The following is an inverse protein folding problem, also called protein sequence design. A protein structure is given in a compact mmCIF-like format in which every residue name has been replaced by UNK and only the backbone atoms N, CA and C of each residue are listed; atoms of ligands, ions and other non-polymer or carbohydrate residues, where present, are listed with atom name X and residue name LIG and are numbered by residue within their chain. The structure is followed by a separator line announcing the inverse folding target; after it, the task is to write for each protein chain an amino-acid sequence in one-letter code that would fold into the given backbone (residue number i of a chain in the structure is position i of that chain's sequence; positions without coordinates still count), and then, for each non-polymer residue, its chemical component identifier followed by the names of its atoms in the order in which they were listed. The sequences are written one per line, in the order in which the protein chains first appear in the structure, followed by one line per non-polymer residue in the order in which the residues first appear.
data_IF_560360871761
#
_entry.id   IF_560360871761
#
_cell.length_a   1.000
_cell.length_b   1.000
_cell.length_c   1.000
_cell.angle_alpha   90.00
_cell.angle_beta   90.00
_cell.angle_gamma   90.00
#
_symmetry.space_group_name_H-M   'P 1'
#
loop_
_entity.id
_entity.type
_entity.pdbx_description
1 polymer ?
#
# COMPACT_ATOMS: atom_id res chain seq x y z
N UNK A 1 9.66 -4.69 -16.03
CA UNK A 1 8.44 -3.86 -15.30
C UNK A 1 9.13 -2.85 -14.12
N UNK A 2 7.82 -1.56 -14.54
CA UNK A 2 8.48 -0.27 -13.49
C UNK A 2 7.36 -0.13 -12.47
N UNK A 3 8.02 0.15 -11.27
CA UNK A 3 7.05 0.00 -10.12
C UNK A 3 7.57 0.73 -9.02
N UNK A 4 7.23 2.14 -8.59
CA UNK A 4 7.55 3.20 -7.22
C UNK A 4 6.92 2.96 -6.55
N UNK A 5 7.19 2.89 -4.96
CA UNK A 5 6.37 3.01 -4.12
C UNK A 5 6.74 2.20 -3.22
N UNK A 6 5.87 1.21 -2.53
CA UNK A 6 6.03 0.52 -0.51
C UNK A 6 6.20 -0.79 -1.26
N UNK A 7 6.30 -1.66 -0.58
CA UNK A 7 6.09 -3.17 -0.15
C UNK A 7 4.77 -3.33 -0.73
N UNK A 8 3.81 -3.23 -0.42
CA UNK A 8 2.72 -3.04 -1.31
C UNK A 8 2.00 -2.67 -2.57
N UNK A 9 3.26 -1.54 -2.80
CA UNK A 9 3.13 -1.94 -4.47
C UNK A 9 3.89 -2.91 -4.96
N UNK A 10 5.41 -3.22 -4.48
CA UNK A 10 6.06 -4.18 -5.61
C UNK A 10 5.69 -5.53 -5.01
N UNK A 11 5.14 -5.98 -4.26
CA UNK A 11 4.43 -7.38 -4.06
C UNK A 11 3.69 -8.13 -5.29
N UNK A 12 2.71 -7.03 -5.17
CA UNK A 12 1.52 -7.28 -6.19
C UNK A 12 1.97 -7.84 -8.17
N UNK A 13 3.38 -6.86 -8.05
CA UNK A 13 4.30 -6.96 -9.42
C UNK A 13 5.15 -8.73 -8.86
N UNK A 14 5.60 -8.84 -8.20
CA UNK A 14 6.20 -9.95 -7.97
C UNK A 14 5.70 -11.10 -8.53
N UNK A 15 4.35 -11.24 -7.83
CA UNK A 15 3.24 -12.44 -7.94
C UNK A 15 2.75 -12.20 -9.71
N UNK A 16 2.88 -11.27 -10.39
CA UNK A 16 2.80 -11.32 -11.87
C UNK A 16 3.98 -11.94 -12.06
N UNK A 17 4.84 -11.34 -12.02
CA UNK A 17 6.36 -11.58 -12.56
C UNK A 17 6.41 -13.29 -12.61
N UNK A 18 6.19 -14.29 -11.22
CA UNK A 18 5.87 -15.60 -10.93
C UNK A 18 5.60 -15.70 -12.62
N UNK A 19 3.74 -15.41 -12.30
CA UNK A 19 2.91 -16.01 -13.26
C UNK A 19 3.57 -15.68 -14.75
N UNK A 20 4.31 -14.77 -15.14
CA UNK A 20 4.90 -14.64 -16.21
C UNK A 20 5.92 -15.74 -16.22
N UNK A 21 6.48 -15.89 -15.79
CA UNK A 21 8.05 -16.53 -15.70
C UNK A 21 7.22 -17.97 -16.10
N UNK A 22 6.35 -18.68 -15.35
CA UNK A 22 5.43 -20.12 -15.39
C UNK A 22 5.31 -19.94 -17.13
N UNK A 23 4.85 -18.80 -17.85
CA UNK A 23 4.56 -19.08 -18.98
C UNK A 23 5.72 -19.08 -20.06
N UNK A 24 7.41 -19.00 -19.37
CA UNK A 24 7.86 -18.76 -20.08
C UNK A 24 8.85 -17.43 -20.36
N UNK A 25 7.90 -16.16 -19.45
CA UNK A 25 9.10 -14.89 -19.86
C UNK A 25 9.83 -14.67 -18.84
N UNK A 26 10.97 -14.03 -19.65
CA UNK A 26 11.77 -13.10 -18.89
C UNK A 26 11.50 -11.98 -18.33
N UNK A 27 11.21 -11.89 -17.20
CA UNK A 27 11.05 -10.89 -16.19
C UNK A 27 11.85 -10.06 -15.73
N UNK A 28 12.03 -8.59 -15.34
CA UNK A 28 12.79 -7.96 -15.31
C UNK A 28 11.79 -6.77 -14.08
N UNK A 29 12.09 -6.64 -13.06
CA UNK A 29 11.42 -5.97 -11.83
C UNK A 29 12.12 -4.70 -11.55
N UNK A 30 12.03 -3.72 -12.06
CA UNK A 30 12.92 -2.36 -11.27
C UNK A 30 12.09 -1.68 -10.13
N UNK A 31 12.68 -1.35 -9.59
CA UNK A 31 12.39 -0.46 -8.32
C UNK A 31 13.20 0.14 -7.42
N UNK A 32 13.04 0.90 -5.79
CA UNK A 32 13.74 0.77 -5.32
C UNK A 32 15.11 0.26 -4.54
N UNK A 33 16.14 0.40 -4.61
CA UNK A 33 17.56 -0.42 -4.56
C UNK A 33 17.10 -1.10 -3.30
N UNK A 34 16.22 -0.85 -2.05
CA UNK A 34 16.29 -1.28 -0.77
C UNK A 34 15.32 -2.45 -1.06
N UNK A 35 15.05 -2.91 -1.98
CA UNK A 35 13.44 -4.24 -2.26
C UNK A 35 14.37 -5.41 -3.06
N UNK A 36 15.82 -4.66 -3.42
CA UNK A 36 17.08 -5.89 -4.31
C UNK A 36 16.95 -7.01 -3.94
N UNK A 37 17.09 -7.40 -2.35
CA UNK A 37 17.09 -9.03 -1.77
C UNK A 37 15.86 -9.58 -2.13
N UNK A 38 14.64 -8.60 -1.79
CA UNK A 38 13.15 -8.62 -1.83
C UNK A 38 12.92 -9.80 -3.39
N UNK A 39 13.33 -8.88 -3.96
CA UNK A 39 12.78 -9.10 -5.53
C UNK A 39 13.82 -10.55 -5.90
N UNK A 40 15.10 -10.54 -5.37
CA UNK A 40 15.89 -12.14 -6.27
C UNK A 40 15.60 -12.90 -5.48
N UNK A 41 15.35 -12.27 -4.02
CA UNK A 41 14.62 -13.80 -3.30
C UNK A 41 13.34 -14.62 -3.68
N UNK A 42 12.50 -13.99 -4.66
CA UNK A 42 11.50 -14.61 -5.69
C UNK A 42 12.44 -14.38 -7.03
N UNK A 43 13.59 -15.20 -6.83
CA UNK A 43 13.49 -15.76 -8.94
C UNK A 43 13.50 -14.52 -9.77
N UNK A 44 13.30 -13.32 -9.40
CA UNK A 44 13.31 -11.84 -10.55
C UNK A 44 14.15 -10.94 -10.52
N UNK A 45 14.72 -11.00 -11.88
CA UNK A 45 15.74 -10.39 -12.05
C UNK A 45 15.12 -8.51 -11.84
N UNK A 46 16.59 -8.18 -10.88
CA UNK A 46 16.27 -6.45 -10.35
C UNK A 46 16.98 -5.90 -11.38
N UNK A 47 16.51 -4.23 -11.25
CA UNK A 47 17.23 -3.09 -12.11
C UNK A 47 16.53 -1.84 -10.54
N UNK A 48 17.54 -1.08 -10.00
CA UNK A 48 17.52 -0.12 -9.28
C UNK A 48 16.82 1.06 -10.03
N UNK A 49 15.90 1.27 -10.18
CA UNK A 49 15.72 2.67 -10.46
C UNK A 49 16.37 3.77 -9.45
N UNK A 50 16.33 4.94 -10.07
CA UNK A 50 16.95 6.53 -9.28
C UNK A 50 15.72 6.51 -8.37
N UNK A 51 16.66 7.65 -7.49
CA UNK A 51 15.92 8.43 -6.43
C UNK A 51 16.42 7.47 -5.40
N UNK A 52 16.50 8.21 -3.79
CA UNK A 52 16.98 7.64 -2.57
C UNK A 52 15.67 7.08 -1.82
N UNK A 53 15.43 6.00 -1.24
CA UNK A 53 14.63 4.55 -1.24
C UNK A 53 14.25 5.85 0.22
N UNK A 54 15.04 6.02 0.92
CA UNK A 54 14.82 6.67 2.61
C UNK A 54 14.21 7.97 2.37
N UNK A 55 14.47 8.64 1.79
CA UNK A 55 13.91 10.21 0.94
C UNK A 55 12.41 9.80 0.79
N UNK A 56 12.12 9.00 0.03
CA UNK A 56 10.68 8.50 -0.66
C UNK A 56 10.02 8.12 0.52
N UNK A 57 10.62 7.22 1.51
CA UNK A 57 9.76 6.90 2.70
C UNK A 57 9.61 7.84 3.91
N UNK A 58 10.75 8.79 4.22
CA UNK A 58 10.62 9.68 5.30
C UNK A 58 9.55 10.73 4.37
N UNK A 59 9.43 11.03 3.35
CA UNK A 59 8.25 11.61 2.66
C UNK A 59 7.15 11.08 2.87
N UNK A 60 6.88 9.58 2.33
CA UNK A 60 5.70 9.31 2.63
C UNK A 60 5.25 8.72 3.68
N UNK A 61 6.09 8.89 5.02
CA UNK A 61 5.89 9.14 6.27
C UNK A 61 5.44 10.18 6.55
N UNK A 62 5.81 11.51 5.62
CA UNK A 62 5.38 12.58 7.18
C UNK A 62 4.35 13.26 5.75
N UNK A 63 4.15 12.70 4.67
CA UNK A 63 3.12 13.52 4.01
C UNK A 63 1.76 12.55 3.70
N UNK A 64 0.77 13.22 3.12
CA UNK A 64 -0.50 12.54 3.07
C UNK A 64 -0.64 11.72 1.38
N UNK A 65 0.59 10.52 1.54
CA UNK A 65 0.47 10.55 -0.17
C UNK A 65 1.61 10.62 -1.10
N UNK A 66 1.30 10.73 -2.01
CA UNK A 66 2.67 11.07 -2.96
C UNK A 66 2.20 12.96 -3.47
N UNK A 67 1.45 13.46 -3.28
CA UNK A 67 1.55 14.73 -3.36
C UNK A 67 2.00 15.73 -1.88
N UNK A 68 2.69 16.70 -2.54
CA UNK A 68 4.13 17.53 -1.62
C UNK A 68 2.60 18.59 -1.03
N UNK A 69 3.21 18.16 0.45
CA UNK A 69 2.12 18.75 1.02
C UNK A 69 2.68 20.29 1.39
N UNK A 70 3.92 20.63 1.86
CA UNK A 70 4.30 21.75 2.41
C UNK A 70 5.68 22.44 1.27
N UNK A 71 6.09 23.97 1.08
CA UNK A 71 6.59 24.12 0.02
C UNK A 71 8.39 24.00 -0.12
N UNK A 72 8.67 23.35 1.53
CA UNK A 72 10.09 23.32 1.56
C UNK A 72 10.72 21.97 1.02
N UNK A 73 9.29 21.10 0.50
CA UNK A 73 9.89 19.57 -0.12
C UNK A 73 9.68 19.47 -1.39
N UNK A 74 9.64 20.51 -2.21
CA UNK A 74 8.82 20.34 -3.71
C UNK A 74 10.36 20.31 -4.24
N UNK A 75 11.15 21.04 -3.98
CA UNK A 75 12.74 20.94 -4.51
C UNK A 75 13.22 19.57 -4.54
N UNK A 76 13.11 18.68 -3.29
CA UNK A 76 13.73 17.43 -2.85
C UNK A 76 12.94 16.59 -3.36
N UNK A 77 11.13 16.86 -3.67
CA UNK A 77 11.17 15.61 -4.49
C UNK A 77 11.22 15.92 -5.77
N UNK A 78 10.84 16.80 -6.50
CA UNK A 78 11.31 17.05 -8.11
C UNK A 78 12.62 16.39 -8.09
N UNK A 79 13.70 16.31 -7.28
CA UNK A 79 14.69 15.58 -7.71
C UNK A 79 14.81 14.59 -7.62
N UNK A 80 13.93 13.77 -6.27
CA UNK A 80 13.42 12.26 -6.81
C UNK A 80 12.87 11.76 -7.83
N UNK A 81 11.82 12.47 -8.00
CA UNK A 81 11.06 12.51 -9.47
C UNK A 81 11.73 12.30 -10.70
N UNK A 82 12.84 13.47 -10.70
CA UNK A 82 13.45 13.48 -11.63
C UNK A 82 14.59 12.03 -12.33
N UNK A 83 15.07 11.58 -11.26
CA UNK A 83 15.90 10.39 -10.66
C UNK A 83 15.54 9.40 -11.11
N UNK A 84 14.14 9.06 -10.50
CA UNK A 84 13.19 7.98 -10.91
C UNK A 84 12.81 7.89 -12.69
N UNK A 85 12.39 9.09 -13.24
CA UNK A 85 11.89 9.55 -14.81
C UNK A 85 13.51 8.86 -15.20
N UNK A 86 14.63 9.49 -15.16
CA UNK A 86 15.93 9.27 -15.49
C UNK A 86 16.66 7.52 -16.16
N UNK A 87 15.98 6.97 -14.91
CA UNK A 87 16.62 5.50 -14.89
C UNK A 87 15.55 4.63 -15.51
N UNK A 88 14.74 4.88 -16.12
CA UNK A 88 13.46 3.89 -16.18
C UNK A 88 13.87 3.47 -18.14
N UNK A 89 14.54 4.67 -18.94
CA UNK A 89 15.04 3.96 -19.81
C UNK A 89 15.87 2.92 -19.89
N UNK A 90 17.09 3.44 -19.15
CA UNK A 90 18.32 2.33 -18.87
C UNK A 90 17.28 0.90 -18.07
N UNK A 91 16.61 1.11 -17.15
CA UNK A 91 15.87 -0.42 -16.32
C UNK A 91 15.35 -1.18 -17.80
N UNK A 92 15.05 -0.76 -19.16
CA UNK A 92 14.12 -1.31 -20.18
C UNK A 92 15.14 -1.68 -21.24
N UNK A 93 16.48 -1.33 -21.17
CA UNK A 93 17.84 -1.81 -22.17
C UNK A 93 18.55 -1.60 -21.63
N UNK A 94 19.15 -1.80 -20.84
CA UNK A 94 20.86 -1.79 -20.15
C UNK A 94 20.66 -3.44 -19.52
N UNK A 95 22.16 -4.08 -19.70
CA UNK A 95 22.10 -5.35 -19.17
C UNK A 95 21.86 -4.93 -17.62
N UNK A 96 21.79 -6.69 -17.42
CA UNK A 96 22.08 -6.51 -15.48
C UNK A 96 23.23 -6.02 -15.29
N UNK A 97 22.97 -5.52 -14.04
CA UNK A 97 24.47 -4.64 -13.85
C UNK A 97 25.92 -5.83 -12.81
N UNK A 98 24.92 -6.67 -12.46
CA UNK A 98 25.95 -7.94 -12.03
C UNK A 98 26.31 -8.87 -12.86
N UNK A 99 25.57 -9.22 -13.80
CA UNK A 99 26.15 -10.48 -14.54
C UNK A 99 26.04 -9.86 -15.87
N UNK A 100 25.84 -8.70 -16.18
CA UNK A 100 26.29 -8.32 -17.63
C UNK A 100 25.07 -8.86 -18.52
N UNK A 101 23.95 -10.17 -18.46
CA UNK A 101 23.34 -10.49 -19.42
C UNK A 101 22.14 -9.28 -20.13
N UNK A 102 22.42 -9.52 -21.24
CA UNK A 102 21.74 -8.37 -21.81
C UNK A 102 20.06 -8.55 -21.64
N UNK A 103 19.22 -7.42 -21.42
CA UNK A 103 18.08 -7.58 -21.59
C UNK A 103 17.60 -5.84 -22.55
N UNK A 104 15.94 -6.61 -23.01
CA UNK A 104 15.60 -5.70 -23.79
C UNK A 104 13.98 -5.86 -23.57
N UNK A 105 13.02 -4.72 -23.27
CA UNK A 105 12.14 -5.04 -22.88
C UNK A 105 10.98 -4.75 -24.33
N UNK A 106 10.27 -6.04 -24.01
CA UNK A 106 9.20 -6.04 -25.18
C UNK A 106 7.61 -5.61 -24.71
N UNK A 107 7.47 -5.43 -23.77
CA UNK A 107 6.52 -5.16 -23.22
C UNK A 107 6.58 -4.38 -21.98
N UNK A 108 5.91 -3.26 -21.19
CA UNK A 108 6.01 -2.70 -19.74
C UNK A 108 4.91 -2.96 -19.06
N UNK A 109 4.81 -3.23 -17.86
CA UNK A 109 3.75 -3.50 -16.76
C UNK A 109 4.57 -2.39 -15.77
N UNK A 110 3.57 -1.21 -15.36
CA UNK A 110 3.93 -0.05 -14.71
C UNK A 110 3.09 0.05 -13.71
N UNK A 111 3.11 0.78 -12.71
CA UNK A 111 2.28 1.47 -11.96
C UNK A 111 2.37 2.73 -12.37
N UNK A 112 1.62 3.64 -12.19
CA UNK A 112 1.36 5.25 -12.25
C UNK A 112 2.52 6.35 -11.68
N UNK A 113 2.64 6.05 -10.37
CA UNK A 113 3.71 6.62 -9.71
C UNK A 113 5.50 6.56 -10.60
N UNK A 114 5.58 5.61 -11.00
CA UNK A 114 6.89 5.71 -12.10
C UNK A 114 6.73 6.79 -12.61
N UNK A 115 5.35 7.43 -13.37
CA UNK A 115 5.62 8.91 -14.20
C UNK A 115 6.12 8.88 -15.73
N UNK A 116 7.29 8.27 -16.46
CA UNK A 116 8.03 8.58 -17.30
C UNK A 116 7.26 6.95 -18.25
N UNK A 117 7.05 5.65 -17.60
CA UNK A 117 6.64 4.51 -18.24
C UNK A 117 5.82 5.25 -19.57
N UNK A 118 5.07 5.76 -19.89
CA UNK A 118 4.60 5.60 -21.04
C UNK A 118 5.70 6.49 -22.26
N UNK A 119 5.98 7.22 -21.59
CA UNK A 119 7.05 7.89 -22.81
C UNK A 119 8.53 6.98 -22.74
N UNK A 120 9.14 6.46 -22.00
CA UNK A 120 9.56 5.04 -22.31
C UNK A 120 8.68 3.77 -23.44
N UNK A 121 7.81 3.28 -23.26
CA UNK A 121 7.18 2.86 -23.85
C UNK A 121 6.95 3.47 -25.01
N UNK A 122 6.45 4.70 -25.20
CA UNK A 122 6.57 5.17 -26.92
C UNK A 122 7.61 5.35 -27.35
N UNK A 123 8.83 5.56 -26.72
CA UNK A 123 10.39 5.57 -27.67
C UNK A 123 10.83 4.31 -27.84
N UNK A 124 10.45 3.12 -27.39
CA UNK A 124 10.62 1.85 -27.44
C UNK A 124 10.04 1.42 -28.38
N UNK A 125 8.55 1.39 -29.05
CA UNK A 125 7.67 1.15 -29.59
C UNK A 125 7.09 -0.25 -28.93
N UNK A 126 7.22 0.26 -28.05
CA UNK A 126 6.66 -1.28 -27.00
C UNK A 126 4.95 -1.27 -26.74
N UNK A 127 4.41 -2.21 -25.98
CA UNK A 127 3.19 -2.07 -25.57
C UNK A 127 3.22 -1.58 -24.21
N UNK A 128 2.10 -1.02 -23.10
CA UNK A 128 2.39 -0.72 -22.01
C UNK A 128 1.16 -1.14 -21.26
N UNK A 129 0.91 -1.87 -20.15
CA UNK A 129 0.19 -1.72 -19.09
C UNK A 129 0.34 -1.08 -18.28
N UNK A 130 -0.49 -0.38 -17.29
CA UNK A 130 -0.96 0.30 -16.57
C UNK A 130 -1.48 -0.17 -15.29
N UNK A 131 -1.03 -0.67 -14.49
CA UNK A 131 -1.49 -1.33 -13.21
C UNK A 131 -1.60 -0.77 -12.01
N UNK A 132 -2.27 -0.26 -10.82
CA UNK A 132 -2.41 0.02 -9.71
C UNK A 132 -3.67 -1.00 -8.80
N UNK A 133 -3.15 -0.63 -7.20
CA UNK A 133 -3.96 -1.59 -6.49
C UNK A 133 -4.78 -0.60 -5.82
N UNK A 134 -4.91 0.34 -6.18
CA UNK A 134 -6.29 1.52 -5.91
C UNK A 134 -6.62 2.23 -7.28
N UNK A 135 -7.76 2.99 -7.03
CA UNK A 135 -8.47 3.83 -8.04
C UNK A 135 -7.77 5.11 -8.05
N UNK A 136 -7.02 4.70 -9.74
CA UNK A 136 -5.56 5.74 -10.19
C UNK A 136 -6.89 6.65 -11.60
N UNK A 137 -7.65 6.05 -12.07
CA UNK A 137 -8.24 6.09 -13.43
C UNK A 137 -9.92 6.93 -12.60
N UNK A 138 -10.21 8.33 -13.14
CA UNK A 138 -11.64 8.87 -12.92
C UNK A 138 -12.69 7.72 -13.66
N UNK A 139 -13.73 6.75 -12.56
CA UNK A 139 -14.62 5.67 -12.98
C UNK A 139 -16.04 6.44 -12.62
N UNK A 140 -17.28 6.63 -13.53
CA UNK A 140 -18.28 7.38 -12.92
C UNK A 140 -19.27 6.87 -11.98
N UNK A 141 -18.53 6.17 -11.42
CA UNK A 141 -19.85 5.21 -10.10
C UNK A 141 -19.03 5.72 -8.76
N UNK A 142 -20.00 6.90 -8.23
CA UNK A 142 -20.23 6.85 -6.68
C UNK A 142 -19.80 7.99 -5.88
N UNK A 143 -20.85 8.86 -4.97
CA UNK A 143 -20.63 9.76 -4.17
C UNK A 143 -20.60 11.17 -4.34
N UNK A 144 -21.82 11.86 -4.20
CA UNK A 144 -22.29 13.11 -4.14
C UNK A 144 -22.34 14.11 -3.08
N UNK A 145 -21.07 14.91 -3.38
CA UNK A 145 -20.98 16.20 -2.15
C UNK A 145 -20.71 17.49 -2.75
N UNK A 146 -20.87 19.05 -2.70
CA UNK A 146 -20.80 19.66 -3.05
C UNK A 146 -19.32 20.36 -2.73
N UNK A 147 -18.69 21.49 -3.19
CA UNK A 147 -17.55 22.38 -3.58
C UNK A 147 -17.95 23.63 -4.59
N UNK A 148 -17.31 24.86 -4.50
CA UNK A 148 -17.47 26.06 -5.76
C UNK A 148 -16.87 25.69 -6.52
N UNK A 149 -17.09 27.39 -7.55
CA UNK A 149 -17.06 27.21 -9.06
C UNK A 149 -15.87 27.91 -9.44
N UNK A 150 -14.93 27.87 -8.86
CA UNK A 150 -13.44 28.65 -8.84
C UNK A 150 -12.30 28.77 -9.38
N UNK A 151 -11.96 27.00 -9.47
CA UNK A 151 -10.95 26.29 -10.66
C UNK A 151 -11.42 25.73 -11.49
N UNK A 152 -9.84 25.89 -12.53
CA UNK A 152 -10.89 26.10 -14.15
C UNK A 152 -11.00 24.20 -14.91
N UNK A 153 -11.93 24.04 -15.57
CA UNK A 153 -12.44 23.11 -16.35
C UNK A 153 -11.41 22.61 -17.25
N UNK A 154 -10.96 21.77 -17.23
CA UNK A 154 -10.87 20.15 -18.50
C UNK A 154 -11.84 18.89 -18.52
N UNK A 155 -12.06 18.91 -19.67
CA UNK A 155 -12.98 18.09 -20.97
C UNK A 155 -14.67 17.62 -19.90
N UNK A 156 -14.97 18.05 -20.61
CA UNK A 156 -16.76 17.95 -20.52
C UNK A 156 -17.77 16.78 -21.38
N UNK A 157 -17.14 15.82 -21.35
CA UNK A 157 -18.01 14.82 -21.44
C UNK A 157 -18.63 12.91 -20.86
N UNK A 158 -18.16 13.46 -19.43
CA UNK A 158 -18.73 12.56 -18.27
C UNK A 158 -18.93 13.02 -17.13
N UNK A 159 -20.16 13.70 -16.63
CA UNK A 159 -20.68 14.27 -15.51
C UNK A 159 -20.00 12.85 -14.37
N UNK A 160 -18.91 13.53 -13.28
CA UNK A 160 -18.24 12.47 -12.74
C UNK A 160 -18.85 12.57 -11.08
N UNK A 161 -18.88 11.96 -10.40
CA UNK A 161 -18.59 12.26 -8.97
C UNK A 161 -17.73 12.00 -8.11
N UNK A 162 -16.35 11.73 -9.00
CA UNK A 162 -15.21 11.68 -8.17
C UNK A 162 -14.41 12.91 -8.41
N UNK A 163 -14.98 14.23 -8.98
CA UNK A 163 -14.03 15.38 -9.22
C UNK A 163 -13.83 16.36 -7.96
N UNK A 164 -14.35 15.87 -6.69
CA UNK A 164 -14.91 16.46 -5.38
C UNK A 164 -15.12 15.52 -4.42
N UNK A 165 -13.67 14.42 -4.47
CA UNK A 165 -13.01 14.47 -2.83
C UNK A 165 -11.83 15.21 -1.96
N UNK A 166 -12.60 16.01 -1.09
CA UNK A 166 -11.73 16.25 -0.27
C UNK A 166 -10.30 15.20 0.31
N UNK A 167 -9.32 15.96 0.79
CA UNK A 167 -7.67 15.24 0.83
C UNK A 167 -7.71 14.86 1.90
N UNK A 168 -8.30 14.10 2.14
CA UNK A 168 -8.66 12.87 3.64
C UNK A 168 -8.16 11.43 3.30
N UNK A 169 -8.30 10.97 2.00
CA UNK A 169 -7.74 10.16 1.63
C UNK A 169 -6.28 9.36 1.48
N UNK A 170 -5.13 10.04 2.10
CA UNK A 170 -4.11 10.25 2.31
C UNK A 170 -3.18 9.69 3.22
N UNK A 171 -2.37 8.92 2.99
CA UNK A 171 -1.67 8.01 3.41
C UNK A 171 -1.00 8.74 5.46
N UNK A 172 -1.68 7.98 6.17
CA UNK A 172 -1.52 8.88 7.20
C UNK A 172 -0.39 8.19 8.21
N UNK A 173 0.87 8.99 8.90
CA UNK A 173 1.91 8.00 9.63
C UNK A 173 0.88 7.62 10.67
N UNK A 174 1.56 6.66 12.06
CA UNK A 174 1.45 7.13 13.05
C UNK A 174 2.18 8.35 13.57
N UNK A 175 1.13 9.56 14.38
CA UNK A 175 2.08 10.45 14.70
C UNK A 175 2.23 10.48 16.10
N UNK A 176 2.34 8.82 16.74
CA UNK A 176 2.77 8.66 18.31
C UNK A 176 2.76 7.14 18.04
N UNK A 177 3.57 6.42 17.68
CA UNK A 177 3.82 4.92 17.87
C UNK A 177 3.47 4.33 18.79
N UNK A 178 4.19 5.39 20.68
CA UNK A 178 3.99 4.83 21.96
C UNK A 178 2.00 4.66 22.11
N UNK A 179 2.16 6.07 22.24
CA UNK A 179 0.68 6.23 22.28
C UNK A 179 -0.60 5.20 21.61
N UNK A 180 -0.26 4.89 20.22
CA UNK A 180 -0.78 3.52 19.55
C UNK A 180 -0.74 2.00 20.20
N UNK A 181 0.35 2.02 20.72
CA UNK A 181 0.91 0.88 21.04
C UNK A 181 -0.13 0.85 22.55
N UNK A 182 0.11 2.19 23.41
CA UNK A 182 -0.90 1.95 24.44
C UNK A 182 -2.12 1.24 24.45
N UNK A 183 -2.69 2.21 23.32
CA UNK A 183 -4.49 1.88 23.25
C UNK A 183 -4.40 0.54 22.43
N UNK A 184 -3.89 -0.25 21.92
CA UNK A 184 -3.30 -1.39 21.39
C UNK A 184 -3.67 -2.48 22.65
N UNK A 185 -3.48 -2.24 23.43
CA UNK A 185 -2.48 -3.19 25.04
C UNK A 185 -4.32 -2.89 26.07
N UNK A 186 -4.64 -1.29 25.90
CA UNK A 186 -5.82 -1.17 26.97
C UNK A 186 -6.99 -2.30 25.91
N UNK A 187 -6.86 -1.86 24.28
CA UNK A 187 -8.21 -2.63 24.39
C UNK A 187 -8.11 -4.43 24.15
N UNK A 188 -6.60 -4.73 23.83
CA UNK A 188 -6.93 -5.99 24.12
C UNK A 188 -7.31 -6.64 26.10
N UNK A 189 -6.54 -5.70 26.42
CA UNK A 189 -6.73 -6.38 28.00
C UNK A 189 -8.41 -6.20 28.59
N UNK A 190 -9.06 -4.78 27.59
CA UNK A 190 -10.65 -4.44 27.73
C UNK A 190 -11.30 -5.97 26.94
N UNK A 191 -10.54 -6.31 26.07
CA UNK A 191 -11.59 -7.29 25.39
C UNK A 191 -11.24 -8.32 25.61
N UNK A 192 -10.48 -9.12 26.72
CA UNK A 192 -9.83 -10.31 27.40
C UNK A 192 -9.40 -11.30 26.08
N UNK A 193 -8.46 -10.05 24.81
CA UNK A 193 -8.12 -11.18 23.60
C UNK A 193 -6.38 -11.18 23.94
N UNK A 194 -6.13 -12.01 23.53
CA UNK A 194 -5.06 -12.19 22.98
C UNK A 194 -4.14 -11.61 21.54
N UNK A 195 -3.14 -10.93 21.46
CA UNK A 195 -2.71 -10.06 20.19
C UNK A 195 -1.27 -10.77 19.96
N UNK A 196 -1.47 -10.36 18.55
CA UNK A 196 0.00 -10.34 18.09
C UNK A 196 0.48 -9.19 17.50
N UNK A 197 1.19 -8.59 17.55
CA UNK A 197 1.52 -7.07 16.92
C UNK A 197 2.17 -7.20 16.17
N UNK A 198 2.33 -7.23 14.52
CA UNK A 198 3.65 -6.31 13.64
C UNK A 198 4.36 -5.45 13.76
N UNK A 199 5.36 -5.59 13.91
CA UNK A 199 6.07 -4.07 14.34
C UNK A 199 6.68 -3.46 13.18
N UNK A 200 6.27 -4.37 11.96
CA UNK A 200 6.53 -4.26 10.82
C UNK A 200 8.02 -3.60 10.82
N UNK A 201 8.16 -2.58 9.22
CA UNK A 201 9.82 -2.87 8.77
C UNK A 201 10.65 -0.96 9.03
N UNK A 202 9.34 0.03 9.86
CA UNK A 202 10.04 1.58 10.08
C UNK A 202 9.88 1.41 11.16
N UNK A 203 9.13 0.51 12.31
CA UNK A 203 8.79 1.25 13.72
C UNK A 203 8.98 0.44 14.49
N UNK A 204 10.34 1.19 15.25
CA UNK A 204 10.88 0.73 16.76
C UNK A 204 11.40 -0.13 17.16
N UNK A 205 12.71 -0.46 17.40
CA UNK A 205 13.56 -0.79 18.30
C UNK A 205 13.04 -0.51 19.17
N UNK A 206 11.66 -0.34 20.06
CA UNK A 206 11.62 -0.10 20.96
C UNK A 206 10.83 -1.60 21.83
N UNK A 207 12.42 -1.49 22.92
CA UNK A 207 12.08 -2.62 23.67
C UNK A 207 10.99 -2.43 24.55
N UNK A 208 9.43 -2.58 24.69
CA UNK A 208 8.31 -2.34 25.00
C UNK A 208 8.07 -3.89 25.76
N UNK A 209 8.54 -3.68 27.49
CA UNK A 209 7.69 -4.71 28.05
C UNK A 209 6.41 -4.80 27.53
N UNK A 210 6.10 -6.21 26.96
CA UNK A 210 4.58 -6.21 26.36
C UNK A 210 3.96 -7.44 27.26
N UNK A 211 2.99 -8.08 28.02
CA UNK A 211 1.85 -8.61 28.76
C UNK A 211 2.45 -10.19 28.15
N UNK A 212 2.39 -11.16 28.60
CA UNK A 212 2.31 -12.36 28.39
C UNK A 212 1.79 -12.84 26.99
N UNK A 213 0.10 -12.20 27.10
CA UNK A 213 -0.72 -12.29 26.28
C UNK A 213 -0.27 -11.48 24.83
N UNK A 214 0.47 -11.17 24.79
CA UNK A 214 0.97 -10.15 23.15
C UNK A 214 2.37 -10.80 23.13
N UNK A 215 2.06 -11.03 21.60
CA UNK A 215 3.40 -11.68 20.88
C UNK A 215 3.69 -10.55 19.94
N UNK A 216 5.05 -9.85 20.32
CA UNK A 216 5.92 -9.00 18.97
C UNK A 216 6.44 -9.56 17.75
N UNK A 217 5.72 -9.47 16.85
CA UNK A 217 6.11 -10.02 15.36
C UNK A 217 7.00 -9.27 14.74
N UNK A 218 8.05 -9.92 13.77
CA UNK A 218 9.06 -9.30 13.45
C UNK A 218 8.43 -9.17 11.98
N UNK A 219 8.24 -10.37 11.40
CA UNK A 219 8.32 -10.55 9.91
C UNK A 219 7.33 -11.80 9.87
N UNK A 220 5.77 -11.89 9.13
CA UNK A 220 5.40 -13.57 9.17
C UNK A 220 4.53 -13.51 7.69
N UNK A 221 4.42 -14.15 6.41
CA UNK A 221 3.64 -14.47 5.82
C UNK A 221 2.04 -14.49 6.04
N UNK A 222 1.44 -13.23 5.35
CA UNK A 222 0.26 -12.98 6.02
C UNK A 222 -1.07 -14.05 5.39
N UNK A 223 -0.38 -15.16 4.64
CA UNK A 223 -1.44 -15.65 4.06
C UNK A 223 -1.11 -17.22 5.11
N UNK A 224 -0.18 -17.07 5.92
CA UNK A 224 -0.10 -18.09 6.78
C UNK A 224 -0.49 -17.61 7.83
N UNK A 225 -0.40 -16.49 8.26
CA UNK A 225 -0.70 -15.95 9.91
C UNK A 225 -2.22 -15.63 9.85
N UNK A 226 -2.85 -14.90 8.79
CA UNK A 226 -4.15 -14.56 8.87
C UNK A 226 -5.39 -15.78 9.03
N UNK A 227 -5.32 -16.70 8.48
CA UNK A 227 -6.19 -18.23 8.58
C UNK A 227 -6.12 -18.55 10.22
N UNK A 228 -5.30 -18.11 10.58
CA UNK A 228 -5.02 -18.20 12.58
C UNK A 228 -5.69 -17.88 13.18
N UNK A 229 -5.92 -16.13 13.04
CA UNK A 229 -6.46 -15.13 13.68
C UNK A 229 -7.98 -14.85 13.82
N UNK A 230 -8.51 -15.17 15.07
CA UNK A 230 -9.65 -14.63 15.78
C UNK A 230 -10.04 -13.43 14.90
N UNK A 231 -9.08 -11.78 14.58
CA UNK A 231 -9.60 -11.22 13.83
C UNK A 231 -8.38 -10.34 13.31
N UNK A 232 -8.17 -9.05 12.52
CA UNK A 232 -7.28 -8.75 11.97
C UNK A 232 -7.81 -7.23 11.92
N UNK A 233 -6.63 -6.67 13.05
CA UNK A 233 -6.49 -5.14 12.65
C UNK A 233 -5.58 -4.56 11.65
N UNK A 234 -5.56 -3.96 10.74
CA UNK A 234 -4.18 -3.37 10.12
C UNK A 234 -4.96 -1.94 9.47
N UNK A 235 -3.97 -1.26 8.73
CA UNK A 235 -3.86 -0.08 8.03
C UNK A 235 -4.79 0.14 6.95
N UNK A 236 -5.33 -0.72 6.96
CA UNK A 236 -6.60 -0.90 5.06
C UNK A 236 -5.49 -0.39 3.86
N UNK A 237 -4.33 -0.67 3.70
CA UNK A 237 -3.80 -0.99 2.95
C UNK A 237 -4.57 -2.10 1.68
N UNK A 238 -4.31 -1.91 0.28
CA UNK A 238 -5.23 -2.86 -0.54
C UNK A 238 -4.57 -4.04 -0.71
N UNK A 239 -3.20 -4.36 -0.81
CA UNK A 239 -2.79 -5.65 -0.37
C UNK A 239 -3.42 -6.66 0.73
N UNK A 240 -3.08 -5.79 2.50
CA UNK A 240 -3.40 -6.45 3.38
C UNK A 240 -4.29 -6.77 3.65
N UNK A 241 -5.43 -5.84 2.66
CA UNK A 241 -6.96 -5.66 2.74
C UNK A 241 -7.73 -7.04 2.00
N UNK A 242 -6.50 -7.00 1.29
CA UNK A 242 -7.17 -7.94 -0.20
C UNK A 242 -6.68 -9.79 0.35
N UNK A 243 -5.78 -9.30 1.40
CA UNK A 243 -5.13 -10.44 1.94
C UNK A 243 -6.07 -10.57 3.42
N UNK A 244 -6.80 -10.18 4.32
CA UNK A 244 -7.80 -10.24 4.85
C UNK A 244 -9.02 -11.05 4.22
N UNK A 245 -9.28 -10.49 3.30
CA UNK A 245 -10.47 -11.05 2.92
C UNK A 245 -10.10 -12.16 1.99
N UNK A 246 -8.95 -12.48 1.94
CA UNK A 246 -9.20 -14.02 0.76
C UNK A 246 -8.47 -15.44 1.83
N UNK A 247 -8.24 -14.76 2.95
CA UNK A 247 -7.68 -15.62 4.17
C UNK A 247 -8.95 -16.30 4.51
N UNK A 248 -10.34 -15.43 4.08
CA UNK A 248 -11.60 -15.94 4.06
C UNK A 248 -12.29 -16.90 5.42
N UNK A 249 -11.35 -16.10 6.24
CA UNK A 249 -11.09 -16.27 8.17
C UNK A 249 -12.62 -17.12 8.00
N UNK A 250 -12.89 -18.18 7.96
CA UNK A 250 -14.00 -18.96 7.93
C UNK A 250 -15.36 -18.74 9.02
N UNK A 251 -14.84 -18.08 10.60
CA UNK A 251 -15.47 -17.32 10.85
C UNK A 251 -14.53 -16.05 12.00
N UNK A 252 -13.76 -15.31 10.72
CA UNK A 252 -13.23 -13.96 11.28
C UNK A 252 -13.06 -12.49 10.62
N UNK A 253 -13.78 -11.86 11.14
CA UNK A 253 -13.98 -10.19 10.54
C UNK A 253 -12.47 -9.52 9.92
N UNK A 254 -12.42 -8.84 8.66
CA UNK A 254 -10.93 -8.49 8.42
C UNK A 254 -11.14 -6.77 8.80
N UNK A 255 -10.37 -6.14 9.21
CA UNK A 255 -9.97 -4.65 9.35
C UNK A 255 -10.86 -3.40 9.88
N UNK A 256 -10.27 -2.83 11.21
CA UNK A 256 -10.56 -1.82 11.56
C UNK A 256 -9.36 -1.19 10.28
N UNK A 257 -9.95 0.13 9.96
CA UNK A 257 -9.83 0.65 8.69
C UNK A 257 -8.75 2.33 9.00
N UNK A 258 -7.43 2.41 9.20
CA UNK A 258 -6.92 3.34 9.25
C UNK A 258 -6.44 4.14 8.27
N UNK A 259 -6.72 3.81 7.15
CA UNK A 259 -5.76 4.65 5.87
C UNK A 259 -6.31 4.96 4.64
N UNK A 260 -7.66 4.18 3.76
CA UNK A 260 -8.25 4.22 2.88
C UNK A 260 -9.49 4.38 3.15
N UNK A 261 -10.16 5.24 3.29
CA UNK A 261 -11.75 5.58 3.79
C UNK A 261 -12.74 4.61 2.00
N UNK A 262 -11.81 4.85 1.32
CA UNK A 262 -12.29 3.96 0.15
C UNK A 262 -12.62 2.34 0.33
N UNK A 263 -11.41 1.66 0.59
CA UNK A 263 -11.70 0.06 0.60
C UNK A 263 -12.56 0.02 2.10
N UNK A 264 -12.31 0.96 3.44
CA UNK A 264 -12.89 0.88 4.43
C UNK A 264 -14.54 0.86 4.39
N UNK A 265 -14.73 1.84 4.27
CA UNK A 265 -16.37 2.11 3.60
C UNK A 265 -16.77 0.77 2.83
N UNK A 266 -16.13 0.22 1.57
CA UNK A 266 -16.59 -0.77 1.19
C UNK A 266 -16.64 -2.21 2.10
N UNK A 267 -15.90 -2.65 2.72
CA UNK A 267 -15.41 -3.46 3.72
C UNK A 267 -16.52 -3.72 4.59
N UNK A 268 -17.12 -2.34 5.45
CA UNK A 268 -18.27 -2.44 6.50
C UNK A 268 -19.95 -2.43 5.70
N UNK A 269 -19.42 -1.53 4.50
CA UNK A 269 -21.00 -1.52 3.75
C UNK A 269 -21.57 -2.85 2.78
N UNK A 270 -20.34 -4.18 3.23
CA UNK A 270 -20.59 -5.01 2.80
C UNK A 270 -20.97 -6.82 3.82
N UNK A 271 -20.73 -5.55 5.28
CA UNK A 271 -20.92 -6.35 6.30
C UNK A 271 -19.63 -7.56 6.74
N UNK A 272 -18.91 -7.24 6.05
CA UNK A 272 -17.07 -7.94 6.34
C UNK A 272 -16.42 -7.16 7.44
N UNK A 273 -16.82 -6.05 8.52
CA UNK A 273 -16.29 -5.39 9.17
C UNK A 273 -16.69 -4.41 9.67
N UNK A 274 -16.22 -3.85 10.52
CA UNK A 274 -16.70 -2.78 11.26
C UNK A 274 -16.86 -1.40 10.48
N UNK A 275 -17.21 -0.37 11.31
CA UNK A 275 -17.00 1.07 11.02
C UNK A 275 -15.83 1.01 10.35
N UNK A 276 -14.91 1.93 9.70
CA UNK A 276 -13.41 2.37 9.78
C UNK A 276 -13.27 3.30 10.89
N UNK A 277 -12.28 3.39 11.66
CA UNK A 277 -11.83 4.48 12.45
C UNK A 277 -10.91 5.41 12.54
N UNK A 278 -11.32 6.52 12.10
CA UNK A 278 -10.01 7.70 11.56
C UNK A 278 -8.94 8.20 12.85
N UNK A 279 -7.88 8.83 12.19
CA UNK A 279 -6.40 8.69 13.66
C UNK A 279 -7.09 9.57 14.72
N UNK A 280 -7.60 10.30 14.55
CA UNK A 280 -8.26 11.75 15.15
C UNK A 280 -9.41 10.81 16.23
N UNK A 281 -9.67 10.09 16.02
CA UNK A 281 -10.62 8.97 16.39
C UNK A 281 -10.20 7.65 16.96
N UNK A 282 -9.18 7.32 16.88
CA UNK A 282 -8.47 6.10 17.61
C UNK A 282 -8.24 6.40 18.63
N UNK A 283 -9.14 5.51 20.05
CA UNK A 283 -9.08 5.08 20.94
C UNK A 283 -9.12 3.66 21.49
N UNK A 284 -8.66 3.49 23.06
CA UNK A 284 -8.84 2.51 23.06
C UNK A 284 -10.43 1.81 23.61
N UNK A 285 -11.45 2.58 23.66
CA UNK A 285 -12.75 2.17 23.52
C UNK A 285 -13.58 1.94 21.93
N UNK A 286 -12.93 2.98 21.33
CA UNK A 286 -13.03 2.80 20.06
C UNK A 286 -12.23 1.02 18.87
N UNK A 287 -11.45 1.12 19.92
CA UNK A 287 -10.93 0.11 19.07
C UNK A 287 -11.39 -1.54 19.84
N UNK A 288 -11.40 -1.31 21.45
CA UNK A 288 -12.15 -2.76 21.99
C UNK A 288 -13.58 -2.94 21.54
N UNK A 289 -14.41 -1.51 20.94
CA UNK A 289 -15.68 -1.78 20.07
C UNK A 289 -15.62 -2.45 19.02
N UNK A 290 -14.60 -2.22 17.98
CA UNK A 290 -14.39 -2.98 16.59
C UNK A 290 -14.48 -4.45 17.19
N UNK A 291 -13.13 -4.76 18.20
CA UNK A 291 -13.07 -6.08 18.63
C UNK A 291 -14.11 -6.71 19.02
N UNK A 292 -15.31 -6.24 19.89
CA UNK A 292 -16.28 -6.66 19.96
C UNK A 292 -17.29 -7.40 19.09
N UNK A 293 -17.52 -6.16 18.23
CA UNK A 293 -17.96 -6.33 17.03
C UNK A 293 -17.76 -7.28 15.95
N UNK A 294 -16.09 -7.72 15.77
CA UNK A 294 -15.63 -8.52 14.85
C UNK A 294 -16.14 -9.74 15.59
N UNK A 295 -16.10 -10.21 16.82
CA UNK A 295 -16.43 -11.24 17.86
C UNK A 295 -18.04 -11.52 17.59
N UNK A 296 -18.90 -11.35 17.26
CA UNK A 296 -20.22 -11.41 16.95
C UNK A 296 -20.58 -12.67 16.45
N UNK A 297 -21.45 -13.27 16.39
CA UNK A 297 -21.36 -14.68 15.93
C UNK A 297 -22.44 -14.84 14.56
N UNK A 298 -23.38 -13.82 14.63
CA UNK A 298 -23.59 -13.28 13.30
C UNK A 298 -23.40 -12.53 12.65
N UNK A 299 -21.75 -12.20 12.15
CA UNK A 299 -20.59 -12.16 11.61
C UNK A 299 -19.93 -13.45 10.90
N UNK A 300 -20.26 -14.88 11.65
CA UNK A 300 -19.15 -15.68 11.78
C UNK A 300 -19.98 -16.87 11.01
N UNK A 301 -20.53 -16.35 9.42
CA UNK A 301 -21.37 -17.11 8.39
C UNK A 301 -20.64 -17.68 7.28
#
# INVERSE_FOLDING_TARGET
MLVVGTRGDVQPFLAIAERLQEFGHHVRLATHANFSSFVRSAGVDFYPLGGDPRVLAGYMARNKGFIPSAPGEISTQRKQLKAIIESLLAACTEPDMETGMPFKAQAIIANPPAYGHVHVAEALRIPIHIFFTMPWTFSTQGYAFSLPSSIGRPTYEFPHPLARVPQSAGFWPLEDPKNTMDIILEALKDTGQRGIVDQGWEILEIVMEVPDSVFLLKDCPHDWLFPQCAAVVHHGGAGTTAMGLRAGCPDNYSAILWRSVLLGDRVHKKGLGPAPIPIARLSAESLSNAIRFMREPELKR
#
